data_IF_933761525940
#
_entry.id   IF_933761525940
#
_cell.length_a   1.000
_cell.length_b   1.000
_cell.length_c   1.000
_cell.angle_alpha   90.00
_cell.angle_beta   90.00
_cell.angle_gamma   90.00
#
_symmetry.space_group_name_H-M   'P 1'
#
loop_
_entity.id
_entity.type
_entity.pdbx_description
1 polymer ?
#
# COMPACT_ATOMS: atom_id res chain seq x y z
N UNK A 1 -5.61 -10.85 -15.60
CA UNK A 1 -5.96 -9.84 -16.42
C UNK A 1 -5.17 -9.52 -17.55
N UNK A 2 -5.89 -9.83 -18.54
CA UNK A 2 -5.37 -10.19 -19.79
C UNK A 2 -6.05 -8.93 -21.03
N UNK A 3 -5.07 -8.04 -21.54
CA UNK A 3 -5.37 -7.02 -22.38
C UNK A 3 -6.24 -6.00 -22.20
N UNK A 4 -6.57 -5.84 -21.09
CA UNK A 4 -7.05 -4.35 -21.01
C UNK A 4 -6.34 -2.98 -21.14
N UNK A 5 -4.79 -3.50 -20.85
CA UNK A 5 -3.93 -2.33 -20.77
C UNK A 5 -4.04 -2.12 -22.63
N UNK A 6 -4.08 -0.88 -23.05
CA UNK A 6 -3.98 -0.21 -24.18
C UNK A 6 -2.77 0.90 -24.20
N UNK A 7 -1.77 1.21 -24.92
CA UNK A 7 -0.64 1.98 -24.63
C UNK A 7 -1.91 3.83 -24.94
N UNK A 8 -2.65 3.56 -25.81
CA UNK A 8 -3.51 4.78 -27.19
C UNK A 8 -4.42 5.12 -26.03
N UNK A 9 -4.45 4.48 -24.27
CA UNK A 9 -5.25 4.97 -23.65
C UNK A 9 -5.58 6.10 -23.19
N UNK A 10 -6.52 6.75 -22.90
CA UNK A 10 -6.89 8.30 -22.03
C UNK A 10 -6.48 7.78 -20.55
N UNK A 11 -6.76 6.97 -20.16
CA UNK A 11 -7.30 6.21 -19.14
C UNK A 11 -5.58 6.51 -18.30
N UNK A 12 -5.87 7.47 -16.84
CA UNK A 12 -4.69 7.67 -16.11
C UNK A 12 -4.83 7.59 -14.65
N UNK A 13 -3.78 6.96 -14.29
CA UNK A 13 -4.35 5.92 -12.49
C UNK A 13 -2.85 7.04 -12.47
N UNK A 14 -3.38 7.76 -11.43
CA UNK A 14 -2.17 8.49 -10.02
C UNK A 14 -2.45 7.89 -9.00
N UNK A 15 -1.15 7.91 -8.30
CA UNK A 15 -1.00 7.87 -6.81
C UNK A 15 -0.54 8.42 -5.90
N UNK A 16 -1.08 9.23 -5.14
CA UNK A 16 -0.84 9.86 -3.49
C UNK A 16 -0.58 9.18 -2.48
N UNK A 17 1.01 9.13 -1.76
CA UNK A 17 1.05 8.40 -0.55
C UNK A 17 0.66 9.73 0.24
N UNK A 18 -0.35 9.27 1.55
CA UNK A 18 -0.97 10.26 2.22
C UNK A 18 -0.03 9.98 3.47
N UNK A 19 -0.17 8.76 3.79
CA UNK A 19 0.50 8.50 5.21
C UNK A 19 1.66 7.76 5.07
N UNK A 20 2.79 7.58 5.66
CA UNK A 20 3.94 6.22 5.86
C UNK A 20 4.10 7.03 7.03
N UNK A 21 4.14 5.12 8.07
CA UNK A 21 4.41 5.47 9.60
C UNK A 21 4.97 4.15 10.00
N UNK A 22 5.88 4.34 10.93
CA UNK A 22 6.50 2.64 11.30
C UNK A 22 6.83 2.53 12.70
N UNK A 23 5.95 1.75 13.57
CA UNK A 23 6.62 1.47 14.87
C UNK A 23 7.34 0.59 14.80
N UNK A 24 8.94 0.40 15.60
CA UNK A 24 9.31 -0.47 16.29
C UNK A 24 9.28 -0.88 17.79
N UNK A 25 8.15 -0.22 18.19
CA UNK A 25 7.79 -0.37 19.66
C UNK A 25 7.81 -1.79 19.95
N UNK A 26 8.38 -2.24 21.49
CA UNK A 26 8.46 -3.63 21.91
C UNK A 26 7.08 -3.74 22.11
N UNK A 27 6.36 -4.99 21.64
CA UNK A 27 4.86 -5.14 21.60
C UNK A 27 3.68 -4.18 20.46
N UNK A 28 4.57 -3.46 19.86
CA UNK A 28 3.55 -2.95 19.05
C UNK A 28 4.66 -2.35 17.92
N UNK A 29 4.86 -3.37 17.02
CA UNK A 29 5.67 -3.37 15.81
C UNK A 29 4.89 -3.73 14.62
N UNK A 30 4.45 -2.35 14.19
CA UNK A 30 3.89 -2.47 12.55
C UNK A 30 4.20 -1.45 11.45
N UNK A 31 3.71 -1.56 10.44
CA UNK A 31 3.99 -0.23 9.15
C UNK A 31 2.67 -0.05 9.28
N UNK A 32 1.84 0.86 8.80
CA UNK A 32 0.68 2.06 8.65
C UNK A 32 1.19 2.25 7.08
N UNK A 33 0.53 2.43 5.97
CA UNK A 33 0.62 3.10 5.06
C UNK A 33 -0.85 3.02 3.88
N UNK A 34 -0.99 4.67 3.79
CA UNK A 34 -2.36 5.28 3.32
C UNK A 34 -1.93 5.74 2.35
N UNK A 35 -2.86 5.19 0.23
CA UNK A 35 -2.25 6.48 -0.12
C UNK A 35 -4.03 6.14 -0.90
N UNK A 36 -4.50 6.99 -1.83
CA UNK A 36 -5.12 7.95 -2.48
C UNK A 36 -4.96 7.43 -4.07
N UNK A 37 -5.53 7.20 -4.64
CA UNK A 37 -5.66 6.46 -6.05
C UNK A 37 -6.54 7.55 -7.08
N UNK A 38 -6.61 7.72 -7.82
CA UNK A 38 -7.12 9.23 -8.63
C UNK A 38 -7.12 8.61 -10.33
N UNK A 39 -8.26 8.35 -10.86
CA UNK A 39 -8.32 7.86 -11.99
C UNK A 39 -8.89 8.97 -12.75
N UNK A 40 -7.94 9.02 -14.16
CA UNK A 40 -8.52 10.61 -15.08
C UNK A 40 -10.36 10.52 -15.54
N UNK A 41 -10.67 9.23 -15.10
CA UNK A 41 -12.46 9.03 -15.09
C UNK A 41 -13.19 10.36 -13.89
N UNK A 42 -12.27 10.80 -12.70
CA UNK A 42 -12.78 11.57 -11.59
C UNK A 42 -13.09 10.61 -10.72
N UNK A 43 -12.87 9.37 -10.62
CA UNK A 43 -13.05 8.21 -9.50
C UNK A 43 -11.76 8.22 -8.63
N UNK A 44 -12.26 8.20 -7.06
CA UNK A 44 -11.05 8.32 -6.09
C UNK A 44 -11.05 7.13 -5.12
N UNK A 45 -9.73 6.14 -4.90
CA UNK A 45 -10.16 5.13 -3.64
C UNK A 45 -9.08 5.49 -3.08
N UNK A 46 -9.35 5.47 -1.32
CA UNK A 46 -8.50 5.32 -0.46
C UNK A 46 -8.39 4.14 -0.30
N UNK A 47 -7.13 3.49 -0.15
CA UNK A 47 -6.90 2.23 0.84
C UNK A 47 -5.68 2.85 1.93
N UNK A 48 -6.36 1.64 3.09
CA UNK A 48 -5.13 2.18 4.22
C UNK A 48 -4.69 0.63 4.53
N UNK A 49 -3.40 0.32 4.47
CA UNK A 49 -2.71 -0.23 4.93
C UNK A 49 -2.27 -0.84 6.03
N UNK A 50 -2.82 -1.39 7.17
CA UNK A 50 -1.81 -2.06 8.69
C UNK A 50 -1.00 -3.38 8.44
N UNK A 51 0.10 -3.37 8.65
CA UNK A 51 0.94 -4.26 8.78
C UNK A 51 1.98 -4.48 9.82
N UNK A 52 1.19 -5.69 10.59
CA UNK A 52 1.99 -5.83 12.13
C UNK A 52 3.38 -6.68 11.69
N UNK A 53 4.41 -6.74 12.52
CA UNK A 53 5.47 -7.48 12.10
C UNK A 53 6.36 -7.96 13.69
N UNK A 54 7.36 -8.71 14.01
CA UNK A 54 7.67 -8.88 15.37
C UNK A 54 8.33 -7.76 15.46
N UNK A 55 8.29 -7.28 16.93
CA UNK A 55 9.02 -6.54 17.73
C UNK A 55 9.97 -7.18 18.35
N UNK A 56 11.34 -6.41 18.76
CA UNK A 56 12.76 -6.50 19.63
C UNK A 56 13.25 -5.82 20.41
N UNK A 57 13.54 -6.44 21.90
CA UNK A 57 14.46 -5.58 22.61
C UNK A 57 15.66 -4.97 22.08
N UNK A 58 16.04 -5.55 21.08
CA UNK A 58 17.57 -5.88 20.95
C UNK A 58 17.44 -4.62 19.64
N UNK A 59 17.83 -3.62 19.74
CA UNK A 59 17.56 -2.41 18.78
C UNK A 59 18.13 -3.07 17.51
N UNK A 60 18.96 -3.44 17.29
CA UNK A 60 19.43 -3.57 15.83
C UNK A 60 18.41 -5.01 15.11
N UNK A 61 17.86 -5.67 16.04
CA UNK A 61 16.99 -6.93 15.33
C UNK A 61 15.77 -6.08 15.48
N UNK A 62 15.11 -4.74 16.05
CA UNK A 62 14.30 -4.33 15.64
C UNK A 62 14.31 -3.96 14.83
N UNK A 63 15.18 -2.72 14.13
CA UNK A 63 15.64 -2.13 13.17
C UNK A 63 15.70 -3.03 11.75
N UNK A 64 15.84 -4.37 12.26
CA UNK A 64 15.81 -5.50 10.62
C UNK A 64 14.66 -5.88 10.82
N UNK A 65 13.87 -6.21 11.63
CA UNK A 65 12.52 -6.47 11.26
C UNK A 65 11.41 -5.47 11.23
N UNK A 66 11.81 -4.13 11.29
CA UNK A 66 11.54 -3.25 10.49
C UNK A 66 11.87 -2.80 9.24
N UNK A 67 12.95 -2.62 9.08
CA UNK A 67 13.64 -2.81 7.46
C UNK A 67 13.02 -3.89 6.78
N UNK A 68 12.81 -5.23 6.97
CA UNK A 68 12.55 -6.34 6.12
C UNK A 68 11.39 -6.45 6.31
N UNK A 69 10.44 -6.07 7.17
CA UNK A 69 8.70 -5.93 7.10
C UNK A 69 8.35 -5.28 5.96
N UNK A 70 9.08 -3.90 5.27
CA UNK A 70 8.78 -2.99 4.54
C UNK A 70 7.98 -3.38 2.88
N UNK A 71 9.12 -4.23 2.52
CA UNK A 71 8.86 -4.58 1.17
C UNK A 71 7.34 -5.09 1.07
N UNK A 72 7.01 -6.32 1.61
CA UNK A 72 5.84 -7.16 2.02
C UNK A 72 4.87 -6.19 2.48
N UNK A 73 5.38 -5.21 3.20
CA UNK A 73 3.57 -4.18 3.33
C UNK A 73 3.34 -3.36 1.95
N UNK A 74 4.54 -3.28 1.48
CA UNK A 74 3.96 -2.59 -0.11
C UNK A 74 3.08 -3.55 -1.00
N UNK A 75 3.66 -5.22 -0.48
CA UNK A 75 2.91 -6.35 -1.43
C UNK A 75 1.43 -6.47 -1.59
N UNK A 76 1.38 -5.82 0.44
CA UNK A 76 -0.16 -6.48 0.81
C UNK A 76 -0.92 -5.11 0.85
N UNK A 77 -0.27 -3.74 0.41
CA UNK A 77 -0.87 -2.46 -0.40
C UNK A 77 -1.22 -2.73 -1.46
N UNK A 78 -0.37 -2.72 -2.11
CA UNK A 78 -0.53 -3.01 -3.60
C UNK A 78 -1.87 -4.20 -4.34
N UNK A 79 -1.62 -5.43 -3.13
CA UNK A 79 -2.44 -6.52 -3.27
C UNK A 79 -4.14 -5.63 -2.51
N UNK A 80 -4.49 -4.95 -1.37
CA UNK A 80 -5.47 -4.74 -0.86
C UNK A 80 -6.09 -3.81 -2.26
N UNK A 81 -5.23 -2.66 -2.94
CA UNK A 81 -5.74 -1.62 -3.66
C UNK A 81 -6.37 -2.58 -5.10
N UNK A 82 -5.90 -3.71 -5.38
CA UNK A 82 -6.26 -4.57 -6.85
C UNK A 82 -7.59 -5.33 -6.49
N UNK A 83 -7.90 -5.44 -5.14
CA UNK A 83 -8.42 -6.48 -5.11
C UNK A 83 -9.63 -5.56 -4.09
N UNK A 84 -9.64 -4.15 -4.16
CA UNK A 84 -10.58 -3.26 -3.45
C UNK A 84 -11.65 -3.34 -4.36
N UNK A 85 -13.06 -3.27 -3.78
CA UNK A 85 -13.93 -3.50 -4.48
C UNK A 85 -14.46 -2.55 -4.98
N UNK A 86 -13.89 -1.32 -5.25
CA UNK A 86 -14.18 -0.21 -6.04
C UNK A 86 -13.04 0.11 -6.86
N UNK A 87 -12.46 -0.72 -6.66
CA UNK A 87 -11.39 -0.87 -8.31
C UNK A 87 -11.31 -0.47 -9.56
N UNK A 88 -12.40 -1.41 -10.31
CA UNK A 88 -12.79 -1.78 -11.38
C UNK A 88 -13.29 -0.37 -11.66
N UNK A 89 -13.89 0.47 -10.76
CA UNK A 89 -14.68 2.41 -10.79
C UNK A 89 -13.56 3.34 -11.65
N UNK A 90 -12.41 2.68 -10.84
CA UNK A 90 -10.68 3.31 -11.37
C UNK A 90 -10.66 2.92 -12.96
N UNK A 91 -10.94 1.70 -13.56
CA UNK A 91 -10.36 1.40 -14.71
C UNK A 91 -11.25 1.39 -15.77
N UNK A 92 -12.91 1.70 -15.33
CA UNK A 92 -13.96 1.81 -16.03
C UNK A 92 -13.84 3.12 -16.91
#
# INVERSE_FOLDING_TARGET
MANLYDKASNLVISGNVERIYGSSMLGDAYWEVSVSIKSSNGKTLTVDTRREYPSAFIAITACNNMATSFSPTIKQLVSEVINHKDFKDLIQ
#
